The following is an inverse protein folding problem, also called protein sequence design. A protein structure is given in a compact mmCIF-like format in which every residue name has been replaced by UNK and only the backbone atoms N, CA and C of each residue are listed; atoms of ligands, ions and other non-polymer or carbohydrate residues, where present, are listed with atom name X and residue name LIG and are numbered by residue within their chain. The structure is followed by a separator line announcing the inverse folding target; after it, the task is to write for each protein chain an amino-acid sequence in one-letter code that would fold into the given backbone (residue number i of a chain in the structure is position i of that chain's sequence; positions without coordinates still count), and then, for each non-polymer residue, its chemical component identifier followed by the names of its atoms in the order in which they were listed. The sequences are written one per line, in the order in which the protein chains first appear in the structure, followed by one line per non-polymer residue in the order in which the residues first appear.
data_IF_522032838357
#
_entry.id   IF_522032838357
#
_cell.length_a   1.000
_cell.length_b   1.000
_cell.length_c   1.000
_cell.angle_alpha   90.00
_cell.angle_beta   90.00
_cell.angle_gamma   90.00
#
_symmetry.space_group_name_H-M   'P 1'
#
loop_
_entity.id
_entity.type
_entity.pdbx_description
1 polymer ?
#
# COMPACT_ATOMS: atom_id res chain seq x y z
N UNK A 1 -71.89 2.48 18.64
CA UNK A 1 -70.49 2.32 19.02
C UNK A 1 -69.66 2.77 17.38
N UNK A 2 -68.67 3.58 17.31
CA UNK A 2 -68.10 3.85 16.18
C UNK A 2 -66.32 3.73 16.69
N UNK A 3 -65.81 2.33 16.21
CA UNK A 3 -64.60 1.85 16.69
C UNK A 3 -63.74 3.04 15.79
N UNK A 4 -62.31 3.30 16.57
CA UNK A 4 -61.42 4.35 15.65
C UNK A 4 -60.92 3.77 14.92
N UNK A 5 -60.21 4.07 13.62
CA UNK A 5 -59.87 3.63 12.64
C UNK A 5 -58.50 3.78 12.99
N UNK A 6 -57.57 2.93 13.17
CA UNK A 6 -56.22 3.36 13.32
C UNK A 6 -55.16 3.55 12.34
N UNK A 7 -54.40 4.90 12.29
CA UNK A 7 -54.23 5.50 10.82
C UNK A 7 -53.02 4.30 10.58
N UNK A 8 -53.02 4.18 9.16
CA UNK A 8 -51.86 2.95 9.07
C UNK A 8 -50.28 4.03 8.87
N UNK A 9 -49.25 3.15 9.07
CA UNK A 9 -48.18 4.14 8.74
C UNK A 9 -47.57 4.78 7.38
N UNK A 10 -47.16 5.66 7.37
CA UNK A 10 -46.46 6.57 6.06
C UNK A 10 -45.64 5.11 5.09
N UNK A 11 -46.15 5.27 4.27
CA UNK A 11 -45.42 4.49 3.34
C UNK A 11 -43.52 5.38 2.99
N UNK A 12 -42.65 4.68 2.91
CA UNK A 12 -41.62 5.18 3.04
C UNK A 12 -41.62 6.38 1.19
N UNK A 13 -41.30 7.45 1.75
CA UNK A 13 -40.66 8.22 0.31
C UNK A 13 -39.98 7.56 -0.57
N UNK A 14 -40.20 7.58 -1.49
CA UNK A 14 -39.36 7.01 -3.13
C UNK A 14 -37.98 7.65 -2.67
N UNK A 15 -37.08 6.86 -2.20
CA UNK A 15 -35.75 6.94 -2.47
C UNK A 15 -34.98 7.57 -3.36
N UNK A 16 -34.58 9.07 -3.14
CA UNK A 16 -34.27 9.46 -4.10
C UNK A 16 -32.45 8.76 -5.19
N UNK A 17 -32.39 8.31 -6.29
CA UNK A 17 -31.66 7.82 -6.66
C UNK A 17 -30.38 8.42 -6.82
N UNK A 18 -30.65 9.95 -7.36
CA UNK A 18 -29.47 10.42 -7.44
C UNK A 18 -28.78 11.04 -6.31
N UNK A 19 -29.45 11.12 -5.02
CA UNK A 19 -28.61 11.29 -3.98
C UNK A 19 -27.80 10.10 -3.62
N UNK A 20 -28.70 8.79 -3.47
CA UNK A 20 -27.58 7.67 -3.48
C UNK A 20 -26.16 7.54 -4.39
N UNK A 21 -26.54 8.22 -5.62
CA UNK A 21 -25.04 8.02 -6.80
C UNK A 21 -24.00 9.44 -6.02
N UNK A 22 -23.99 10.33 -5.43
CA UNK A 22 -23.73 11.37 -5.02
C UNK A 22 -22.66 10.93 -3.68
N UNK A 23 -23.96 10.25 -3.06
CA UNK A 23 -22.95 9.63 -1.39
C UNK A 23 -21.90 8.15 -1.93
N UNK A 24 -22.54 7.68 -2.74
CA UNK A 24 -21.24 6.82 -3.41
C UNK A 24 -19.94 7.19 -3.94
N UNK A 25 -20.28 8.32 -4.79
CA UNK A 25 -19.45 9.10 -5.41
C UNK A 25 -18.22 9.47 -4.40
N UNK A 26 -19.00 10.00 -3.25
CA UNK A 26 -18.53 10.71 -2.25
C UNK A 26 -17.65 9.97 -1.04
N UNK A 27 -18.11 8.77 -0.93
CA UNK A 27 -17.59 7.34 0.07
C UNK A 27 -16.32 7.37 -1.20
N UNK A 28 -16.61 6.93 -2.15
CA UNK A 28 -15.57 6.46 -2.74
C UNK A 28 -14.09 7.61 -3.30
N UNK A 29 -14.34 8.82 -3.14
CA UNK A 29 -13.44 9.82 -3.29
C UNK A 29 -12.75 9.92 -1.90
N UNK A 30 -13.47 10.05 -0.65
CA UNK A 30 -12.82 9.45 0.94
C UNK A 30 -12.27 8.42 0.89
N UNK A 31 -12.46 7.44 0.46
CA UNK A 31 -11.75 6.33 0.14
C UNK A 31 -10.86 6.01 -0.56
N UNK A 32 -10.33 6.94 -1.58
CA UNK A 32 -9.06 7.31 -2.32
C UNK A 32 -8.42 7.71 -1.59
N UNK A 33 -8.78 8.69 -0.76
CA UNK A 33 -8.12 9.90 0.07
C UNK A 33 -7.26 9.01 1.12
N UNK A 34 -7.94 8.66 1.48
CA UNK A 34 -8.03 7.49 2.69
C UNK A 34 -6.47 6.71 2.29
N UNK A 35 -6.34 5.91 1.40
CA UNK A 35 -5.43 5.36 0.67
C UNK A 35 -4.54 6.01 0.42
N UNK A 36 -4.09 7.60 -0.39
CA UNK A 36 -3.36 8.07 -0.58
C UNK A 36 -2.48 9.04 1.30
N UNK A 37 -3.46 9.22 2.09
CA UNK A 37 -2.94 9.63 2.99
C UNK A 37 -2.60 8.42 4.16
N UNK A 38 -2.68 7.28 3.71
CA UNK A 38 -1.58 6.29 4.49
C UNK A 38 -0.66 5.80 3.41
N UNK A 39 -0.73 6.57 2.52
CA UNK A 39 0.38 6.16 1.36
C UNK A 39 1.71 7.05 1.94
N UNK A 40 1.24 8.12 1.97
CA UNK A 40 2.02 9.07 2.64
C UNK A 40 2.46 9.41 4.10
N UNK A 41 1.69 8.40 4.99
CA UNK A 41 2.32 8.50 6.26
C UNK A 41 3.11 7.25 5.75
N UNK A 42 2.72 6.22 5.40
CA UNK A 42 4.38 5.50 5.33
C UNK A 42 5.47 5.52 4.93
N UNK A 43 5.12 6.84 3.41
CA UNK A 43 6.69 7.11 3.03
C UNK A 43 7.32 7.99 4.17
N UNK A 44 6.31 8.69 4.92
CA UNK A 44 7.08 10.19 5.74
C UNK A 44 7.73 8.91 6.72
N UNK A 45 7.48 8.02 7.43
CA UNK A 45 8.09 6.78 8.64
C UNK A 45 9.42 6.56 7.32
N UNK A 46 9.49 6.10 6.11
CA UNK A 46 10.45 5.62 5.80
C UNK A 46 11.46 6.99 5.76
N UNK A 47 10.97 8.30 5.28
CA UNK A 47 12.00 9.48 5.24
C UNK A 47 12.59 9.59 6.94
N UNK A 48 12.23 8.80 7.89
CA UNK A 48 12.90 9.29 9.02
C UNK A 48 13.79 8.06 9.50
N UNK A 49 13.14 7.49 8.12
CA UNK A 49 14.95 6.45 8.50
C UNK A 49 16.46 7.00 8.27
N UNK A 50 17.23 6.40 8.89
CA UNK A 50 19.21 6.98 8.41
C UNK A 50 19.32 6.65 7.43
N UNK A 51 18.75 5.26 7.14
CA UNK A 51 19.36 4.91 5.58
C UNK A 51 18.97 5.52 4.45
N UNK A 52 17.53 6.47 4.45
CA UNK A 52 17.08 6.94 3.58
C UNK A 52 17.41 8.43 3.55
N UNK A 53 17.45 8.53 2.01
CA UNK A 53 17.94 10.37 1.80
C UNK A 53 16.35 10.75 1.37
N UNK A 54 16.05 12.28 1.66
CA UNK A 54 14.87 13.12 1.34
C UNK A 54 14.98 14.34 0.91
N UNK A 55 14.76 15.13 0.04
CA UNK A 55 14.01 16.42 0.44
C UNK A 55 12.70 16.88 -0.37
N UNK A 56 12.38 17.97 0.67
CA UNK A 56 10.69 18.46 0.18
C UNK A 56 11.17 18.95 -1.37
N UNK A 57 9.97 18.79 -2.18
CA UNK A 57 9.72 19.54 -3.10
C UNK A 57 9.01 21.09 -3.33
N UNK A 58 9.54 21.91 -4.44
CA UNK A 58 8.79 23.02 -4.41
C UNK A 58 7.12 22.76 -4.85
N UNK A 59 6.37 23.70 -4.35
CA UNK A 59 4.91 23.23 -4.41
C UNK A 59 4.31 22.25 -3.38
N UNK A 60 5.27 22.01 -2.46
CA UNK A 60 5.00 20.41 -1.56
C UNK A 60 4.99 18.93 -2.15
N UNK A 61 5.16 18.13 -1.32
CA UNK A 61 5.60 16.80 -1.45
C UNK A 61 7.05 16.60 -1.12
N UNK A 62 7.81 15.88 -1.55
CA UNK A 62 8.79 15.05 -1.16
C UNK A 62 9.77 13.71 -2.05
N UNK A 63 10.88 14.27 -2.13
CA UNK A 63 11.81 12.81 -2.88
C UNK A 63 12.38 11.79 -2.27
N UNK A 64 11.97 10.89 -1.90
CA UNK A 64 12.85 9.49 -0.80
C UNK A 64 13.30 8.78 -1.73
N UNK A 65 14.94 8.66 -1.51
CA UNK A 65 15.52 7.33 -2.23
C UNK A 65 16.16 6.74 -1.07
N UNK A 66 15.56 5.37 -1.14
CA UNK A 66 16.03 4.41 -0.01
C UNK A 66 17.37 3.30 -0.39
N UNK A 67 18.60 3.94 -1.09
CA UNK A 67 19.17 3.19 -1.50
C UNK A 67 19.22 1.91 -2.24
N UNK A 68 18.00 1.97 -3.15
CA UNK A 68 17.95 1.00 -4.13
C UNK A 68 17.74 1.47 -5.60
N UNK A 69 18.77 0.24 -6.24
CA UNK A 69 18.59 0.03 -7.82
C UNK A 69 17.66 0.24 -8.25
N UNK A 70 16.07 -0.13 -7.97
CA UNK A 70 14.83 -0.59 -8.27
C UNK A 70 13.87 1.04 -8.22
N UNK A 71 13.50 1.31 -8.78
CA UNK A 71 12.26 2.61 -9.62
C UNK A 71 11.68 2.00 -8.66
N UNK A 72 10.59 1.30 -8.34
CA UNK A 72 9.44 0.94 -7.13
C UNK A 72 9.87 1.34 -5.85
N UNK A 73 11.45 1.03 -5.13
CA UNK A 73 11.47 1.47 -3.71
C UNK A 73 11.81 2.97 -4.22
N UNK A 74 12.26 3.55 -4.73
CA UNK A 74 12.82 5.45 -4.90
C UNK A 74 10.98 5.83 -5.24
N UNK A 75 10.98 6.72 -4.50
CA UNK A 75 9.31 7.59 -4.67
C UNK A 75 9.31 8.96 -3.99
N UNK A 76 8.90 9.80 -5.56
CA UNK A 76 8.90 11.26 -5.35
C UNK A 76 6.81 10.89 -4.86
N UNK A 77 6.64 11.78 -3.90
CA UNK A 77 5.08 12.00 -3.11
C UNK A 77 5.29 12.98 -3.22
N UNK A 78 3.99 13.51 -4.21
CA UNK A 78 2.66 14.74 -3.98
C UNK A 78 1.58 14.68 -3.87
N UNK A 79 1.04 15.36 -3.08
CA UNK A 79 -1.13 15.28 -3.11
C UNK A 79 -1.17 16.83 -4.01
N UNK A 80 -2.45 16.22 -5.07
CA UNK A 80 -2.85 17.69 -5.85
C UNK A 80 -2.53 17.71 -7.19
N UNK A 81 -2.89 19.30 -7.17
CA UNK A 81 -2.22 19.33 -8.92
C UNK A 81 -0.66 18.87 -8.87
N UNK A 82 -0.67 17.83 -10.53
CA UNK A 82 0.06 17.69 -11.81
C UNK A 82 1.51 19.00 -10.96
N UNK A 83 2.53 18.16 -10.81
CA UNK A 83 4.20 19.18 -10.84
C UNK A 83 3.70 20.12 -11.88
N UNK A 84 4.81 21.18 -11.72
CA UNK A 84 5.30 21.86 -12.75
C UNK A 84 6.69 21.76 -12.63
N UNK A 85 7.30 22.70 -13.67
CA UNK A 85 9.15 22.43 -13.92
C UNK A 85 9.67 22.48 -13.13
N UNK A 86 9.68 23.46 -12.32
CA UNK A 86 10.52 23.35 -11.18
C UNK A 86 10.59 22.33 -10.37
N UNK A 87 9.46 21.89 -9.88
CA UNK A 87 9.19 20.34 -9.21
C UNK A 87 9.68 19.30 -9.38
N UNK A 88 9.75 19.81 -10.78
CA UNK A 88 10.05 18.18 -12.31
C UNK A 88 11.76 18.11 -11.76
N UNK A 89 12.42 19.52 -12.24
CA UNK A 89 13.75 19.90 -12.18
C UNK A 89 14.79 19.06 -10.36
N UNK A 90 13.54 19.50 -9.40
CA UNK A 90 14.23 19.44 -8.06
C UNK A 90 13.93 17.72 -7.91
N UNK A 91 12.99 16.75 -8.40
CA UNK A 91 13.43 15.60 -8.19
C UNK A 91 14.90 15.19 -9.24
N UNK A 92 14.64 15.41 -10.45
CA UNK A 92 15.72 14.86 -11.17
C UNK A 92 17.08 15.00 -10.55
N UNK A 93 17.66 16.66 -10.18
CA UNK A 93 18.42 16.85 -9.46
C UNK A 93 18.77 15.91 -7.80
N UNK A 94 18.05 15.71 -7.30
CA UNK A 94 18.03 14.79 -6.12
C UNK A 94 18.11 13.39 -6.45
N UNK A 95 17.35 13.01 -7.66
CA UNK A 95 18.04 11.59 -7.78
C UNK A 95 19.54 11.07 -8.88
N UNK A 96 19.49 12.34 -9.64
CA UNK A 96 20.59 12.47 -9.79
C UNK A 96 22.25 12.63 -9.15
N UNK A 97 21.54 13.00 -7.80
CA UNK A 97 22.93 13.26 -6.54
C UNK A 97 22.88 11.99 -5.71
N UNK A 98 21.53 11.23 -6.13
CA UNK A 98 21.91 9.70 -5.51
C UNK A 98 22.30 8.52 -6.04
N UNK A 99 22.31 8.61 -7.26
CA UNK A 99 22.78 7.68 -8.12
C UNK A 99 24.28 6.84 -7.93
N UNK A 100 24.67 6.15 -7.62
CA UNK A 100 26.14 5.60 -8.14
C UNK A 100 26.79 5.38 -9.09
N UNK A 101 26.55 5.92 -10.13
CA UNK A 101 26.82 6.15 -11.67
C UNK A 101 26.05 7.35 -12.49
N UNK A 102 26.57 7.12 -13.44
CA UNK A 102 25.81 8.59 -14.82
C UNK A 102 24.35 8.02 -14.52
N UNK A 103 23.78 9.18 -14.78
CA UNK A 103 21.94 9.34 -14.64
C UNK A 103 21.78 9.20 -13.20
N UNK A 104 20.21 9.64 -13.47
CA UNK A 104 19.47 9.64 -12.25
C UNK A 104 19.33 8.49 -11.39
N UNK A 105 18.89 7.98 -10.25
CA UNK A 105 18.67 6.81 -9.99
C UNK A 105 17.15 6.33 -9.77
N UNK A 106 16.63 5.47 -10.49
CA UNK A 106 15.49 4.95 -11.06
C UNK A 106 14.41 5.69 -9.65
N UNK A 107 13.45 6.11 -9.90
CA UNK A 107 12.60 6.38 -9.11
C UNK A 107 11.01 6.11 -9.51
N UNK A 108 9.99 5.86 -8.80
CA UNK A 108 8.60 6.41 -9.55
C UNK A 108 8.10 7.66 -8.81
N UNK A 109 6.79 8.09 -9.54
CA UNK A 109 5.91 9.08 -9.26
C UNK A 109 4.76 8.80 -9.43
N UNK A 110 3.92 8.81 -8.34
CA UNK A 110 2.67 8.10 -7.91
C UNK A 110 1.48 9.44 -9.19
N UNK A 111 0.63 10.06 -9.54
CA UNK A 111 0.01 10.94 -9.85
C UNK A 111 -1.78 10.44 -9.99
N UNK A 112 -2.12 10.65 -9.01
CA UNK A 112 -3.55 10.34 -9.34
C UNK A 112 -4.53 11.52 -10.40
N UNK A 113 -3.81 12.78 -10.23
CA UNK A 113 -4.25 13.83 -11.08
C UNK A 113 -3.78 13.66 -12.40
N UNK A 114 -3.32 13.08 -12.57
CA UNK A 114 -2.03 12.26 -14.20
C UNK A 114 -0.69 13.04 -14.05
N UNK A 115 -0.15 13.06 -15.13
CA UNK A 115 1.34 13.38 -14.96
C UNK A 115 1.63 14.55 -15.90
N UNK A 116 0.64 15.49 -16.09
CA UNK A 116 1.05 17.09 -16.87
C UNK A 116 2.36 17.30 -18.04
N UNK A 117 3.26 17.18 -17.01
CA UNK A 117 4.66 17.43 -17.71
C UNK A 117 5.63 16.96 -17.85
N UNK A 118 5.29 15.57 -16.90
CA UNK A 118 6.18 14.55 -16.45
C UNK A 118 6.83 13.91 -18.18
N UNK A 119 5.80 13.22 -18.96
CA UNK A 119 6.13 13.16 -20.03
C UNK A 119 7.49 13.55 -21.54
N UNK A 120 7.30 15.27 -20.78
CA UNK A 120 8.82 15.63 -21.83
C UNK A 120 9.89 16.27 -21.06
N UNK A 121 9.83 15.21 -19.73
CA UNK A 121 11.20 15.43 -18.68
C UNK A 121 11.88 13.49 -18.90
N UNK A 122 11.07 13.25 -19.98
CA UNK A 122 11.22 11.30 -20.28
C UNK A 122 10.92 10.62 -19.01
N UNK A 123 10.09 10.79 -18.53
CA UNK A 123 9.32 10.36 -17.26
C UNK A 123 7.45 9.93 -17.86
N UNK A 124 7.49 8.50 -18.48
CA UNK A 124 6.13 9.07 -19.27
C UNK A 124 5.34 7.70 -18.08
N UNK A 125 3.79 7.48 -18.39
CA UNK A 125 3.76 6.74 -17.43
C UNK A 125 4.11 5.63 -17.84
N UNK A 126 4.78 4.50 -16.82
CA UNK A 126 4.76 3.34 -17.04
C UNK A 126 3.94 2.04 -16.29
N UNK A 127 3.24 2.28 -15.66
CA UNK A 127 1.95 1.62 -14.95
C UNK A 127 1.18 2.26 -14.15
N UNK A 128 0.06 1.20 -13.09
CA UNK A 128 -1.05 1.77 -13.00
C UNK A 128 -0.96 1.29 -11.43
N UNK A 129 -1.06 1.36 -10.49
CA UNK A 129 -1.61 0.73 -9.22
C UNK A 129 -3.51 0.99 -9.02
N UNK A 130 -4.16 -0.39 -8.38
CA UNK A 130 -5.45 0.26 -8.00
C UNK A 130 -5.52 0.32 -6.64
N UNK A 131 -6.06 1.67 -6.01
CA UNK A 131 -6.10 1.95 -4.38
C UNK A 131 -7.65 0.90 -4.19
N UNK A 132 -7.62 0.80 -3.05
CA UNK A 132 -8.22 -0.38 -2.96
C UNK A 132 -8.41 -0.39 -1.85
N UNK A 133 -9.90 -0.60 -0.90
CA UNK A 133 -9.97 -1.02 0.46
C UNK A 133 -11.05 -1.92 0.75
N UNK A 134 -10.84 -2.41 2.12
CA UNK A 134 -12.25 -3.49 2.90
C UNK A 134 -12.18 -2.67 4.38
N UNK A 135 -13.23 -2.93 4.66
CA UNK A 135 -13.91 -2.82 6.25
C UNK A 135 -13.57 -3.78 7.01
N UNK A 136 -13.57 -3.93 7.81
CA UNK A 136 -13.24 -4.96 9.20
C UNK A 136 -14.25 -5.45 9.82
N UNK A 137 -15.06 -6.36 9.84
CA UNK A 137 -15.66 -6.44 10.93
C UNK A 137 -17.33 -7.00 10.28
N UNK A 138 -16.97 -7.41 9.13
CA UNK A 138 -18.36 -8.25 8.33
C UNK A 138 -18.31 -9.64 9.17
N UNK A 139 -19.57 -10.39 8.44
CA UNK A 139 -19.58 -11.56 8.66
C UNK A 139 -18.33 -12.94 8.18
N UNK A 140 -17.89 -12.49 7.32
CA UNK A 140 -16.87 -13.18 5.83
C UNK A 140 -15.61 -12.86 7.25
N UNK A 141 -15.30 -12.01 8.36
CA UNK A 141 -13.86 -11.72 8.82
C UNK A 141 -13.64 -13.12 9.98
N UNK A 142 -15.00 -13.59 10.33
CA UNK A 142 -14.82 -15.03 11.24
C UNK A 142 -14.69 -16.01 10.44
N UNK A 143 -15.17 -16.43 9.33
CA UNK A 143 -14.22 -17.63 8.93
C UNK A 143 -13.14 -17.94 9.08
N UNK A 144 -12.92 -18.80 9.46
CA UNK A 144 -10.78 -19.65 9.79
C UNK A 144 -10.65 -20.16 8.29
N UNK A 145 -11.29 -19.35 7.40
CA UNK A 145 -10.33 -19.05 5.77
C UNK A 145 -8.74 -18.84 5.12
N UNK A 146 -8.29 -19.52 6.21
CA UNK A 146 -6.83 -19.69 6.24
C UNK A 146 -6.16 -21.39 6.23
N UNK A 147 -5.00 -21.66 5.34
CA UNK A 147 -4.43 -23.00 5.76
C UNK A 147 -4.32 -22.63 7.19
N UNK A 148 -4.43 -23.43 8.12
CA UNK A 148 -4.54 -24.08 9.21
C UNK A 148 -2.81 -24.36 9.07
N UNK A 149 -2.19 -24.75 8.36
CA UNK A 149 0.04 -25.16 8.49
C UNK A 149 0.40 -23.72 8.40
N UNK A 150 -0.41 -22.44 7.44
CA UNK A 150 0.43 -21.02 8.25
C UNK A 150 0.19 -20.79 9.34
N UNK A 151 1.59 -20.60 10.18
CA UNK A 151 1.97 -19.69 11.41
C UNK A 151 2.32 -18.38 11.19
N UNK A 152 2.19 -17.26 11.96
CA UNK A 152 2.49 -16.15 11.89
C UNK A 152 3.61 -15.45 13.05
N UNK A 153 4.47 -15.16 12.71
CA UNK A 153 5.74 -14.72 13.50
C UNK A 153 6.06 -12.97 13.23
N UNK A 154 5.97 -12.13 14.26
CA UNK A 154 6.29 -10.98 14.25
C UNK A 154 7.89 -10.40 14.24
N UNK A 155 8.49 -10.03 13.51
CA UNK A 155 9.75 -9.41 13.00
C UNK A 155 9.94 -8.66 14.59
N UNK A 156 10.48 -9.23 15.85
CA UNK A 156 11.06 -8.51 16.71
C UNK A 156 12.61 -8.43 16.91
N UNK A 157 13.29 -9.45 15.95
CA UNK A 157 14.84 -9.31 15.97
C UNK A 157 15.62 -8.96 14.73
N UNK A 158 17.07 -8.84 14.77
CA UNK A 158 17.46 -8.70 13.34
C UNK A 158 17.93 -9.68 12.68
N UNK A 159 17.87 -11.00 12.94
CA UNK A 159 17.46 -12.10 12.34
C UNK A 159 16.32 -12.35 11.76
N UNK A 160 15.50 -12.01 12.17
CA UNK A 160 13.92 -12.11 11.65
C UNK A 160 13.89 -11.19 10.78
N UNK A 161 14.24 -9.77 10.70
CA UNK A 161 14.47 -8.81 9.83
C UNK A 161 15.38 -9.26 8.55
N UNK A 162 16.44 -9.66 8.63
CA UNK A 162 17.39 -10.82 7.30
C UNK A 162 16.30 -11.33 6.85
N UNK A 163 15.34 -12.35 7.56
CA UNK A 163 14.74 -13.39 6.77
C UNK A 163 13.70 -12.57 6.04
N UNK A 164 12.75 -11.93 6.89
CA UNK A 164 11.94 -10.90 6.23
C UNK A 164 12.70 -10.49 4.70
N UNK A 165 13.37 -9.39 5.20
CA UNK A 165 13.65 -9.09 3.73
C UNK A 165 14.24 -9.97 2.26
N UNK A 166 14.81 -11.17 2.69
CA UNK A 166 15.04 -12.10 2.00
C UNK A 166 13.75 -12.42 1.26
N UNK A 167 12.62 -13.23 1.75
CA UNK A 167 11.60 -13.72 1.88
C UNK A 167 10.34 -13.08 1.28
N UNK A 168 10.56 -11.89 1.59
CA UNK A 168 9.49 -10.10 0.48
C UNK A 168 10.47 -10.27 -0.74
N UNK A 169 11.66 -10.34 -1.18
CA UNK A 169 12.23 -9.81 -2.41
C UNK A 169 12.35 -10.95 -2.80
N UNK A 170 12.52 -12.38 -2.85
CA UNK A 170 11.77 -13.52 -3.73
C UNK A 170 10.39 -13.37 -3.73
N UNK A 171 9.42 -12.97 -2.83
CA UNK A 171 8.07 -12.66 -3.36
C UNK A 171 7.77 -11.93 -4.50
N UNK A 172 8.49 -11.11 -4.40
CA UNK A 172 8.56 -10.22 -5.61
C UNK A 172 8.97 -10.02 -7.09
N UNK A 173 9.56 -11.97 -6.69
CA UNK A 173 10.42 -12.72 -7.97
C UNK A 173 11.41 -12.07 -8.49
N UNK A 174 12.28 -11.76 -7.40
CA UNK A 174 13.68 -11.79 -7.44
C UNK A 174 14.35 -13.22 -7.31
N UNK A 175 15.89 -13.09 -7.21
CA UNK A 175 16.49 -15.02 -7.22
C UNK A 175 16.84 -14.53 -5.72
N UNK A 176 17.48 -15.55 -5.25
CA UNK A 176 18.13 -15.40 -3.87
C UNK A 176 19.00 -14.00 -3.62
N UNK A 177 19.27 -13.64 -2.41
CA UNK A 177 20.13 -12.37 -1.83
C UNK A 177 19.35 -11.45 -1.74
N UNK A 178 18.62 -10.96 -0.85
CA UNK A 178 18.20 -9.87 -1.14
C UNK A 178 19.31 -9.19 -0.74
N UNK A 179 19.53 -7.10 -1.76
CA UNK A 179 20.38 -6.60 -1.29
C UNK A 179 20.94 -5.62 -0.01
N UNK A 180 21.64 -5.41 0.51
CA UNK A 180 22.33 -5.15 1.57
C UNK A 180 21.56 -3.97 1.98
N UNK A 181 21.04 -2.71 1.35
CA UNK A 181 20.53 -1.45 1.28
C UNK A 181 18.93 -2.18 1.81
N UNK A 182 18.35 -2.98 1.17
CA UNK A 182 17.06 -3.36 1.82
C UNK A 182 17.21 -3.95 3.13
N UNK A 183 18.11 -4.88 3.56
CA UNK A 183 18.17 -5.61 4.91
C UNK A 183 18.39 -4.43 5.77
N UNK A 184 19.18 -3.25 5.36
CA UNK A 184 19.09 -1.92 6.25
C UNK A 184 17.67 -1.55 6.47
N UNK A 185 17.37 -0.97 5.19
CA UNK A 185 15.38 -0.43 5.62
C UNK A 185 14.87 -1.20 5.91
N UNK A 186 14.76 -2.99 5.93
CA UNK A 186 14.08 -3.57 6.86
C UNK A 186 14.22 -3.14 8.70
N UNK A 187 15.39 -3.12 8.81
CA UNK A 187 16.01 -2.78 10.08
C UNK A 187 15.39 -1.71 10.96
N UNK A 188 15.79 -0.65 10.01
CA UNK A 188 14.82 0.28 10.59
C UNK A 188 13.10 0.70 10.42
N UNK A 189 12.54 0.06 9.53
CA UNK A 189 11.07 -0.10 9.51
C UNK A 189 10.89 -1.32 10.76
N UNK A 190 11.68 -2.04 11.42
CA UNK A 190 10.89 -2.41 12.55
C UNK A 190 11.10 -2.18 13.70
N UNK A 191 12.47 -0.81 13.56
CA UNK A 191 12.38 -0.14 15.19
C UNK A 191 11.05 0.78 15.11
N UNK A 192 10.38 1.43 13.80
CA UNK A 192 9.15 1.97 14.06
C UNK A 192 8.31 1.55 14.54
N UNK A 193 7.51 2.12 15.84
CA UNK A 193 6.24 1.45 16.55
C UNK A 193 4.64 1.63 15.81
N UNK A 194 4.94 2.09 14.85
CA UNK A 194 3.89 2.33 14.07
C UNK A 194 3.93 1.13 12.46
N UNK A 195 5.03 0.58 12.36
CA UNK A 195 4.91 -0.46 11.74
C UNK A 195 5.35 -1.50 11.72
N UNK A 196 4.37 -2.44 11.50
CA UNK A 196 4.20 -4.45 11.86
C UNK A 196 4.47 -5.02 10.83
N UNK A 197 5.88 -5.41 10.80
CA UNK A 197 6.46 -6.72 9.76
C UNK A 197 6.49 -7.77 10.14
N UNK A 198 5.52 -8.72 9.94
CA UNK A 198 5.08 -10.02 10.14
C UNK A 198 5.36 -11.09 8.63
N UNK A 199 6.16 -12.36 9.44
CA UNK A 199 6.18 -13.35 8.50
C UNK A 199 5.40 -14.37 8.58
N UNK A 200 4.65 -14.94 7.29
CA UNK A 200 4.06 -16.39 6.93
C UNK A 200 4.73 -17.46 7.01
N UNK A 201 5.07 -18.34 7.58
CA UNK A 201 5.72 -19.37 8.23
C UNK A 201 4.43 -20.72 7.80
N UNK A 202 4.95 -22.10 7.00
CA UNK A 202 4.82 -23.19 7.09
C UNK A 202 6.27 -23.94 7.48
N UNK A 203 6.06 -25.28 8.63
CA UNK A 203 6.99 -26.08 8.74
C UNK A 203 8.01 -25.29 9.12
N UNK A 204 8.03 -24.23 9.89
CA UNK A 204 9.56 -23.55 10.17
C UNK A 204 10.05 -22.97 8.88
N UNK A 205 9.21 -22.97 7.50
CA UNK A 205 9.76 -22.03 6.57
C UNK A 205 9.02 -20.67 6.13
N UNK A 206 9.90 -19.53 5.63
CA UNK A 206 9.65 -18.41 5.71
C UNK A 206 8.58 -18.53 4.12
N UNK A 207 7.62 -18.91 4.67
CA UNK A 207 6.60 -18.33 3.18
C UNK A 207 5.78 -17.52 2.56
N UNK A 208 5.60 -16.39 3.49
CA UNK A 208 5.38 -15.21 2.89
C UNK A 208 5.43 -14.10 4.04
N UNK A 209 5.52 -12.44 3.57
CA UNK A 209 5.66 -11.52 4.18
C UNK A 209 4.54 -10.23 4.16
N UNK A 210 4.29 -9.46 5.06
CA UNK A 210 3.76 -8.58 5.18
C UNK A 210 3.80 -7.45 5.99
N UNK A 211 4.16 -5.90 5.71
CA UNK A 211 3.71 -5.35 6.69
C UNK A 211 2.41 -3.99 6.95
N UNK A 212 2.08 -3.58 8.14
CA UNK A 212 1.33 -2.78 8.08
C UNK A 212 1.70 -1.59 9.18
N UNK A 213 0.90 -0.43 8.01
CA UNK A 213 1.93 0.76 8.72
C UNK A 213 0.54 1.95 9.01
N UNK A 214 0.20 2.05 10.34
CA UNK A 214 -1.11 2.10 10.90
C UNK A 214 -0.56 3.59 11.56
N UNK A 215 -1.57 4.53 11.33
CA UNK A 215 -1.38 5.86 12.00
C UNK A 215 -1.92 5.59 12.40
N UNK A 216 -1.80 6.43 14.36
CA UNK A 216 -2.63 6.20 15.47
C UNK A 216 -3.88 7.44 15.30
N UNK A 217 -3.77 8.02 14.62
CA UNK A 217 -5.06 9.02 14.58
C UNK A 217 -6.28 8.24 13.46
N UNK A 218 -5.47 7.37 12.34
CA UNK A 218 -6.44 6.99 11.20
C UNK A 218 -7.46 5.55 11.78
N UNK A 219 -8.77 5.45 11.55
CA UNK A 219 -9.34 4.31 12.03
C UNK A 219 -9.00 2.91 10.84
N UNK A 220 -7.75 3.51 9.91
CA UNK A 220 -7.32 2.41 8.69
C UNK A 220 -6.00 2.18 9.33
N UNK A 221 -5.68 0.72 8.17
CA UNK A 221 -4.07 0.42 8.28
C UNK A 221 -3.75 -0.02 6.78
N UNK A 222 -2.78 0.67 6.37
CA UNK A 222 -1.92 0.03 4.88
C UNK A 222 -1.34 -1.09 5.07
N UNK A 223 -1.61 -2.15 4.09
CA UNK A 223 -1.03 -3.25 3.50
C UNK A 223 0.08 -2.94 2.78
N UNK A 224 1.76 -3.21 3.10
CA UNK A 224 2.59 -2.98 2.24
C UNK A 224 3.36 -4.01 2.13
N UNK A 225 4.07 -4.45 0.70
CA UNK A 225 5.07 -5.68 0.91
C UNK A 225 4.43 -7.20 1.30
N UNK A 226 3.25 -7.10 0.63
CA UNK A 226 2.35 -8.32 0.86
C UNK A 226 2.95 -9.25 -0.17
N UNK A 227 3.47 -10.26 -0.14
CA UNK A 227 4.85 -10.59 -0.96
C UNK A 227 4.58 -12.51 -0.45
N UNK A 228 4.67 -13.59 -1.36
CA UNK A 228 4.34 -15.01 -1.26
C UNK A 228 5.69 -15.50 -2.35
N UNK A 229 6.78 -16.04 -1.81
CA UNK A 229 7.61 -16.70 -2.74
C UNK A 229 7.07 -17.56 -3.80
N UNK A 230 7.39 -17.71 -5.38
CA UNK A 230 6.90 -18.81 -6.10
C UNK A 230 6.65 -20.33 -5.51
N UNK A 231 7.61 -20.65 -4.81
CA UNK A 231 7.50 -22.13 -4.32
C UNK A 231 6.36 -22.32 -3.54
N UNK A 232 6.05 -21.11 -2.62
CA UNK A 232 4.39 -21.55 -1.74
C UNK A 232 3.14 -20.76 -2.28
N UNK A 233 3.25 -20.53 -3.60
CA UNK A 233 1.92 -19.55 -4.09
C UNK A 233 1.01 -20.96 -4.52
N UNK A 234 -0.36 -20.56 -4.80
CA UNK A 234 -1.66 -21.62 -4.78
C UNK A 234 -1.62 -22.64 -3.67
N UNK A 235 -0.98 -22.36 -2.38
CA UNK A 235 -1.33 -23.11 -1.02
C UNK A 235 -1.94 -22.42 0.10
N UNK A 236 -2.59 -21.82 -0.26
CA UNK A 236 -3.76 -20.65 0.68
C UNK A 236 -2.51 -19.54 1.40
N UNK A 237 -1.50 -19.24 1.42
CA UNK A 237 -0.73 -18.56 2.52
C UNK A 237 -1.30 -17.13 2.18
N UNK A 238 -1.27 -16.69 1.19
CA UNK A 238 -1.86 -15.19 0.98
C UNK A 238 -3.34 -15.02 1.19
N UNK A 239 -4.28 -16.44 1.10
CA UNK A 239 -5.73 -16.46 2.19
C UNK A 239 -5.50 -16.15 3.54
N UNK A 240 -4.64 -16.93 4.17
CA UNK A 240 -3.90 -16.69 5.59
C UNK A 240 -3.30 -15.57 5.84
N UNK A 241 -2.35 -15.17 4.91
CA UNK A 241 -2.02 -13.77 5.35
C UNK A 241 -3.37 -12.88 5.42
N UNK A 242 -4.11 -12.79 4.49
CA UNK A 242 -5.12 -11.40 4.63
C UNK A 242 -5.76 -11.72 5.89
N UNK A 243 -6.21 -13.62 6.24
CA UNK A 243 -7.18 -13.29 7.27
C UNK A 243 -6.69 -12.53 8.94
N UNK A 244 -5.22 -13.09 9.02
CA UNK A 244 -4.32 -12.42 9.84
C UNK A 244 -4.00 -10.79 10.03
N UNK A 245 -3.86 -10.48 8.98
CA UNK A 245 -4.17 -9.03 8.53
C UNK A 245 -5.56 -8.30 8.96
N UNK A 246 -6.72 -9.38 9.12
CA UNK A 246 -7.95 -8.95 9.24
C UNK A 246 -7.53 -8.59 10.47
N UNK A 247 -7.59 -10.09 11.27
CA UNK A 247 -7.22 -10.07 12.50
C UNK A 247 -6.69 -8.85 13.66
N UNK A 248 -5.15 -8.69 13.21
CA UNK A 248 -4.31 -8.18 13.67
C UNK A 248 -4.90 -6.32 13.58
N UNK A 249 -5.81 -5.84 12.64
CA UNK A 249 -6.22 -4.61 11.87
C UNK A 249 -7.35 -4.21 12.97
N UNK A 250 -8.12 -5.59 13.46
CA UNK A 250 -9.61 -5.19 14.12
C UNK A 250 -9.27 -5.31 15.94
N UNK A 251 -8.04 -6.14 16.15
CA UNK A 251 -7.43 -6.27 17.21
C UNK A 251 -6.57 -4.71 17.92
N UNK A 252 -6.07 -4.38 16.95
CA UNK A 252 -5.71 -2.80 16.72
C UNK A 252 -7.08 -2.16 16.85
N UNK A 253 -7.80 -1.99 17.23
CA UNK A 253 -8.82 -1.02 17.01
C UNK A 253 -9.91 -0.22 15.71
N UNK A 254 -8.63 -0.47 14.77
CA UNK A 254 -8.76 0.20 13.48
C UNK A 254 -10.09 -0.82 12.62
N UNK A 255 -10.75 -0.38 11.39
CA UNK A 255 -11.82 -0.83 11.56
C UNK A 255 -12.28 -0.80 9.35
N UNK A 256 -10.66 -0.62 9.30
CA UNK A 256 -10.65 -0.72 7.41
C UNK A 256 -8.89 -1.10 7.29
N UNK A 257 -8.60 -1.76 5.82
CA UNK A 257 -7.82 -2.23 5.53
C UNK A 257 -7.87 -1.09 4.04
N UNK A 258 -6.18 -0.44 3.71
CA UNK A 258 -6.25 -0.16 2.53
C UNK A 258 -4.98 -0.93 1.95
N UNK A 259 -4.54 -0.54 0.49
CA UNK A 259 -3.45 -1.21 0.03
C UNK A 259 -3.78 -0.48 -1.37
N UNK A 260 -2.35 -0.33 -2.41
CA UNK A 260 -2.46 -0.04 -3.47
C UNK A 260 -2.11 -1.45 -3.98
N UNK A 261 -2.77 -1.95 -4.93
CA UNK A 261 -2.97 -3.29 -5.66
C UNK A 261 -2.02 -3.10 -7.32
N UNK A 262 -0.85 -3.71 -7.55
CA UNK A 262 -0.57 -4.40 -8.79
C UNK A 262 -1.30 -4.74 -9.30
N UNK A 263 -1.23 -4.36 -10.65
CA UNK A 263 -2.28 -5.25 -11.93
C UNK A 263 -2.23 -6.53 -11.36
N UNK A 264 -1.13 -7.98 -11.26
CA UNK A 264 -1.10 -9.14 -10.86
C UNK A 264 -1.70 -9.34 -9.18
N UNK A 265 -1.76 -8.19 -8.67
CA UNK A 265 -2.50 -8.84 -7.16
C UNK A 265 -3.70 -8.34 -7.43
N UNK A 266 -4.48 -7.74 -8.17
CA UNK A 266 -6.09 -7.01 -7.91
C UNK A 266 -7.48 -8.34 -8.12
N UNK A 267 -6.91 -9.28 -8.89
CA UNK A 267 -8.27 -10.38 -8.91
C UNK A 267 -7.73 -10.94 -7.44
N UNK A 268 -7.07 -11.51 -6.68
CA UNK A 268 -6.86 -11.96 -5.24
C UNK A 268 -7.37 -11.00 -4.31
N UNK A 269 -7.31 -9.68 -4.62
CA UNK A 269 -7.67 -8.83 -3.17
C UNK A 269 -9.21 -8.37 -4.09
N UNK A 270 -9.75 -8.62 -4.78
CA UNK A 270 -11.12 -8.53 -5.87
C UNK A 270 -11.61 -10.08 -4.65
N UNK A 271 -11.56 -10.75 -5.13
CA UNK A 271 -11.78 -12.33 -4.11
C UNK A 271 -11.74 -12.28 -2.88
N UNK A 272 -10.96 -11.73 -2.15
CA UNK A 272 -10.89 -11.20 -0.69
C UNK A 272 -11.75 -10.05 -0.32
N UNK A 273 -12.01 -9.82 -1.31
CA UNK A 273 -13.75 -8.81 -0.61
C UNK A 273 -12.97 -7.72 -0.52
N UNK A 274 -11.98 -7.20 -1.04
CA UNK A 274 -11.46 -5.35 -1.34
C UNK A 274 -12.57 -5.24 -2.27
N UNK A 275 -13.30 -3.31 -2.69
CA UNK A 275 -13.73 -2.70 -3.20
C UNK A 275 -12.68 -2.17 -4.15
N UNK A 276 -12.95 -1.60 -5.05
CA UNK A 276 -11.56 -0.50 -5.91
C UNK A 276 -12.12 1.24 -5.82
N UNK A 277 -11.23 1.50 -5.28
CA UNK A 277 -11.26 3.07 -5.16
C UNK A 277 -10.88 4.07 -6.56
N UNK A 278 -10.08 3.85 -7.32
CA UNK A 278 -9.55 4.35 -8.43
C UNK A 278 -7.87 4.31 -8.86
N UNK A 279 -7.54 4.30 -9.93
CA UNK A 279 -6.17 3.98 -10.57
C UNK A 279 -5.30 5.54 -9.93
N UNK A 280 -4.02 4.43 -9.79
CA UNK A 280 -3.17 5.78 -9.06
C UNK A 280 -1.76 5.50 -10.53
N UNK A 281 -1.69 6.14 -11.58
CA UNK A 281 -1.21 6.31 -12.27
C UNK A 281 0.83 6.59 -11.83
N UNK A 282 1.37 5.85 -12.33
CA UNK A 282 3.10 5.94 -11.98
C UNK A 282 3.62 6.48 -13.41
N UNK A 283 4.72 7.54 -13.07
CA UNK A 283 5.29 7.83 -14.12
C UNK A 283 6.78 7.81 -13.47
N UNK A 284 7.22 6.58 -14.44
CA UNK A 284 9.32 7.02 -14.21
C UNK A 284 9.91 6.78 -15.18
N UNK A 285 10.97 6.98 -15.45
CA UNK A 285 12.37 6.61 -16.60
C UNK A 285 12.53 5.62 -16.71
N UNK A 286 12.60 4.77 -15.40
CA UNK A 286 12.95 3.26 -15.75
C UNK A 286 11.46 2.35 -16.40
N UNK A 287 12.32 1.19 -17.16
CA UNK A 287 11.03 0.29 -17.51
C UNK A 287 10.21 -0.78 -16.22
N UNK A 288 11.00 -0.79 -15.45
CA UNK A 288 10.59 -1.91 -14.30
C UNK A 288 10.66 -1.28 -13.38
N UNK A 289 8.96 -0.94 -13.07
CA UNK A 289 8.02 -0.17 -12.00
C UNK A 289 7.35 -1.37 -11.24
N UNK A 290 7.01 -2.74 -11.94
CA UNK A 290 6.53 -3.99 -10.82
C UNK A 290 7.08 -5.26 -11.29
#
# INVERSE_FOLDING_TARGET
MRVPVKPMPNAPSPENPMGREAERAEAGRQGFDAVLDNLEFFLTRLRGLSCCRSVDLPGGGFCLFTGSDSASENWVFRRGAAPDEEAVHAALRFFEACAAGEGAAPFIWPLPEGGGVLPRFGLPERGRLLAMSRGCGGPADTADGGNPEVSFVPVLDEAGAERWAETMWQGFGAGPGAPGNLHVLVRGMRADGTLTLVTARIEDQDAGTFLLASAPSSPAAGVYYFAVPPRYRRRGVATAMMAEILRIVRRGGKRQVLLQATPSGVPFYLAAGFGALGEIPLFSAGDDVF
#
